data_IF_739462688164
#
_entry.id   IF_739462688164
#
_cell.length_a   1.000
_cell.length_b   1.000
_cell.length_c   1.000
_cell.angle_alpha   90.00
_cell.angle_beta   90.00
_cell.angle_gamma   90.00
#
_symmetry.space_group_name_H-M   'P 1'
#
loop_
_entity.id
_entity.type
_entity.pdbx_description
1 polymer ?
#
# COMPACT_ATOMS: atom_id res chain seq x y z
N UNK A 1 21.34 -13.18 27.58
CA UNK A 1 19.86 -12.60 28.19
C UNK A 1 19.14 -13.18 26.57
N UNK A 2 18.01 -14.02 26.98
CA UNK A 2 16.81 -14.37 26.53
C UNK A 2 15.71 -13.59 27.12
N UNK A 3 15.44 -12.30 26.20
CA UNK A 3 14.23 -11.69 26.32
C UNK A 3 13.20 -12.62 26.23
N UNK A 4 12.25 -12.78 27.32
CA UNK A 4 11.39 -13.31 27.83
C UNK A 4 9.93 -12.75 27.21
N UNK A 5 9.49 -13.44 25.90
CA UNK A 5 8.73 -13.53 25.04
C UNK A 5 7.41 -13.29 26.53
N UNK A 6 7.03 -11.93 26.40
CA UNK A 6 5.85 -11.75 27.38
C UNK A 6 4.49 -12.76 27.23
N UNK A 7 4.52 -13.92 27.52
CA UNK A 7 2.97 -14.69 27.17
C UNK A 7 1.96 -14.47 26.84
N UNK A 8 1.37 -13.78 25.90
CA UNK A 8 0.50 -12.94 25.77
C UNK A 8 -0.75 -14.22 26.19
N UNK A 9 -1.59 -13.86 26.81
CA UNK A 9 -2.65 -14.98 27.22
C UNK A 9 -3.61 -14.48 26.26
N UNK A 10 -4.11 -15.26 25.80
CA UNK A 10 -4.76 -15.72 24.13
C UNK A 10 -6.70 -14.93 24.70
N UNK A 11 -6.97 -14.92 25.81
CA UNK A 11 -7.90 -14.28 26.55
C UNK A 11 -8.81 -13.15 25.68
N UNK A 12 -7.58 -11.79 25.16
CA UNK A 12 -7.58 -10.14 24.58
C UNK A 12 -7.72 -10.84 22.85
N UNK A 13 -7.39 -11.73 22.64
CA UNK A 13 -7.25 -12.28 20.74
C UNK A 13 -8.55 -12.32 20.46
N UNK A 14 -9.62 -13.18 21.47
CA UNK A 14 -10.62 -13.60 20.97
C UNK A 14 -11.47 -12.38 21.24
N UNK A 15 -11.50 -11.50 22.53
CA UNK A 15 -11.82 -10.65 22.37
C UNK A 15 -12.30 -9.75 21.49
N UNK A 16 -10.96 -9.01 20.64
CA UNK A 16 -10.83 -8.24 19.33
C UNK A 16 -11.75 -8.42 18.41
N UNK A 17 -12.74 -9.73 18.65
CA UNK A 17 -13.73 -10.60 17.39
C UNK A 17 -14.65 -9.62 17.68
N UNK A 18 -15.07 -9.23 18.92
CA UNK A 18 -16.53 -8.69 19.45
C UNK A 18 -16.55 -7.03 19.40
N UNK A 19 -14.94 -7.03 19.55
CA UNK A 19 -14.88 -5.23 19.56
C UNK A 19 -14.45 -4.44 18.11
N UNK A 20 -15.50 -4.97 17.11
CA UNK A 20 -15.36 -4.13 15.70
C UNK A 20 -13.91 -4.00 14.71
N UNK A 21 -12.82 -4.58 15.74
CA UNK A 21 -11.74 -4.82 15.46
C UNK A 21 -10.90 -5.50 14.02
N UNK A 22 -12.15 -5.96 13.83
CA UNK A 22 -12.39 -6.50 11.91
C UNK A 22 -12.13 -5.43 11.49
N UNK A 23 -13.12 -4.53 11.72
CA UNK A 23 -13.20 -3.01 10.16
C UNK A 23 -11.98 -2.72 10.79
N UNK A 24 -11.27 -2.02 11.67
CA UNK A 24 -10.09 -1.30 11.95
C UNK A 24 -8.69 -1.94 11.38
N UNK A 25 -8.72 -3.04 10.99
CA UNK A 25 -7.56 -3.61 10.16
C UNK A 25 -7.60 -3.53 8.92
N UNK A 26 -8.50 -2.89 8.30
CA UNK A 26 -8.90 -2.36 7.02
C UNK A 26 -9.17 -0.76 6.93
N UNK A 27 -8.61 -0.12 8.13
CA UNK A 27 -8.63 1.06 8.08
C UNK A 27 -7.77 1.71 7.03
N UNK A 28 -6.80 1.30 7.59
CA UNK A 28 -5.69 1.40 6.42
C UNK A 28 -5.27 0.68 5.02
N UNK A 29 -6.31 -0.40 4.51
CA UNK A 29 -6.40 -1.02 2.72
C UNK A 29 -7.26 0.31 1.94
N UNK A 30 -8.02 1.16 2.24
CA UNK A 30 -8.79 2.30 1.30
C UNK A 30 -7.47 3.29 1.50
N UNK A 31 -6.91 3.20 2.15
CA UNK A 31 -5.54 4.29 2.06
C UNK A 31 -4.21 3.57 1.17
N UNK A 32 -4.34 2.67 1.37
CA UNK A 32 -3.18 1.62 0.21
C UNK A 32 -3.62 1.57 -0.71
N UNK A 33 -5.03 1.33 -1.06
CA UNK A 33 -5.48 1.63 -2.61
C UNK A 33 -5.59 2.52 -3.06
N UNK A 34 -6.35 3.91 -2.47
CA UNK A 34 -5.70 5.14 -3.31
C UNK A 34 -4.19 5.42 -3.15
N UNK A 35 -2.99 5.74 -2.66
CA UNK A 35 -1.73 5.08 -2.87
C UNK A 35 -1.35 4.31 -4.19
N UNK A 36 -2.16 2.68 -4.18
CA UNK A 36 -1.21 1.82 -4.91
C UNK A 36 -1.85 2.74 -6.79
N UNK A 37 -3.35 3.29 -7.24
CA UNK A 37 -3.94 3.09 -8.02
C UNK A 37 -2.86 4.89 -8.73
N UNK A 38 -2.80 5.86 -7.81
CA UNK A 38 -1.69 6.93 -8.09
C UNK A 38 -0.74 6.74 -8.10
N UNK A 39 0.09 5.65 -7.70
CA UNK A 39 1.20 5.27 -8.41
C UNK A 39 1.26 4.29 -9.47
N UNK A 40 0.13 4.04 -10.19
CA UNK A 40 0.09 3.03 -11.07
C UNK A 40 -0.01 3.85 -12.52
N UNK A 41 -0.93 4.89 -12.13
CA UNK A 41 -1.36 6.47 -13.03
C UNK A 41 0.49 7.27 -13.26
N UNK A 42 0.54 7.60 -12.06
CA UNK A 42 1.86 8.15 -12.07
C UNK A 42 3.38 7.61 -12.91
N UNK A 43 3.20 6.27 -12.60
CA UNK A 43 4.38 5.77 -13.62
C UNK A 43 4.10 5.29 -14.97
N UNK A 44 3.28 4.70 -15.37
CA UNK A 44 2.24 4.68 -16.62
C UNK A 44 2.74 6.15 -17.25
N UNK A 45 2.44 7.67 -16.68
CA UNK A 45 2.12 8.90 -17.62
C UNK A 45 3.42 9.32 -17.46
N UNK A 46 4.60 8.70 -16.80
CA UNK A 46 5.89 9.22 -17.05
C UNK A 46 6.83 8.00 -18.05
N UNK A 47 6.27 6.83 -18.24
CA UNK A 47 6.78 5.85 -19.01
C UNK A 47 6.02 6.73 -20.00
N UNK A 48 4.90 7.11 -20.46
CA UNK A 48 3.96 7.53 -21.65
C UNK A 48 5.10 8.56 -22.17
N UNK A 49 5.35 9.62 -21.21
CA UNK A 49 5.91 10.94 -21.55
C UNK A 49 7.38 10.21 -22.08
N UNK A 50 8.19 9.76 -21.30
CA UNK A 50 9.44 8.87 -21.98
C UNK A 50 9.77 8.98 -23.32
N UNK A 51 8.40 7.85 -24.26
CA UNK A 51 7.83 7.44 -25.08
C UNK A 51 7.72 8.75 -26.23
N UNK A 52 6.89 9.46 -25.99
CA UNK A 52 6.67 10.80 -26.46
C UNK A 52 8.00 11.39 -27.06
N UNK A 53 8.52 12.11 -25.86
CA UNK A 53 9.82 12.53 -25.74
C UNK A 53 10.89 11.82 -26.80
N UNK A 54 11.24 10.22 -26.69
CA UNK A 54 11.77 10.06 -27.52
C UNK A 54 11.42 10.04 -29.05
N UNK A 55 10.41 9.86 -29.38
CA UNK A 55 10.04 9.84 -30.81
C UNK A 55 9.61 11.44 -31.15
N UNK A 56 9.11 12.32 -30.19
CA UNK A 56 9.48 13.95 -30.48
C UNK A 56 10.89 14.53 -31.49
N UNK A 57 11.94 13.31 -29.87
CA UNK A 57 13.54 13.52 -30.32
C UNK A 57 13.36 13.00 -31.80
N UNK A 58 12.62 12.18 -32.31
CA UNK A 58 13.19 11.50 -32.92
C UNK A 58 12.46 12.00 -34.52
N UNK A 59 11.85 12.58 -34.30
CA UNK A 59 10.86 13.73 -35.62
C UNK A 59 11.43 15.00 -35.56
N UNK A 60 12.12 15.50 -35.13
CA UNK A 60 12.90 16.90 -34.70
C UNK A 60 14.23 16.60 -36.03
N UNK A 61 14.58 14.98 -36.06
CA UNK A 61 15.85 14.63 -36.96
C UNK A 61 15.02 14.50 -38.37
#
# INVERSE_FOLDING_TARGET
>A
MMEEKVHIKPKHAEMKRFHRMTRAKYWGLPKLNVQFIITTITANAKGLANVLNSVCYLKIC
#
